data_IF_826583791960
#
_entry.id   IF_826583791960
#
_cell.length_a   1.000
_cell.length_b   1.000
_cell.length_c   1.000
_cell.angle_alpha   90.00
_cell.angle_beta   90.00
_cell.angle_gamma   90.00
#
_symmetry.space_group_name_H-M   'P 1'
#
loop_
_entity.id
_entity.type
_entity.pdbx_description
1 polymer ?
#
# COMPACT_ATOMS: atom_id res chain seq x y z
N UNK A 1 36.04 33.63 36.42
CA UNK A 1 34.65 33.50 36.17
C UNK A 1 33.62 34.43 34.98
N UNK A 2 33.98 33.52 34.04
CA UNK A 2 33.29 34.38 32.64
C UNK A 2 31.47 33.74 32.67
N UNK A 3 30.95 35.31 32.96
CA UNK A 3 29.22 34.60 32.87
C UNK A 3 29.19 34.81 31.11
N UNK A 4 29.05 33.57 30.68
CA UNK A 4 28.55 33.42 29.73
C UNK A 4 26.65 34.04 29.60
N UNK A 5 26.44 34.93 28.84
CA UNK A 5 25.12 35.30 28.80
C UNK A 5 24.65 34.97 27.20
N UNK A 6 23.70 33.87 27.76
CA UNK A 6 23.19 33.34 26.52
C UNK A 6 21.98 34.29 25.93
N UNK A 7 22.61 34.54 25.01
CA UNK A 7 21.24 35.10 24.10
C UNK A 7 19.69 34.67 23.95
N UNK A 8 18.68 35.70 23.72
CA UNK A 8 17.30 35.55 24.02
C UNK A 8 16.73 34.39 22.68
N UNK A 9 17.56 35.25 21.45
CA UNK A 9 17.27 35.03 20.32
C UNK A 9 17.02 33.62 19.38
N UNK A 10 17.94 32.19 20.50
CA UNK A 10 17.17 30.96 19.98
C UNK A 10 15.88 30.58 20.48
N UNK A 11 15.72 30.91 21.76
CA UNK A 11 14.24 30.64 21.65
C UNK A 11 13.28 30.91 21.03
N UNK A 12 13.37 32.53 20.33
CA UNK A 12 11.84 32.88 19.66
C UNK A 12 12.03 32.33 18.14
N UNK A 13 13.01 31.72 17.64
CA UNK A 13 13.52 30.82 16.46
C UNK A 13 12.89 29.39 16.72
N UNK A 14 13.17 28.90 17.44
CA UNK A 14 12.56 27.44 17.94
C UNK A 14 11.20 27.50 18.14
N UNK A 15 10.60 28.59 18.84
CA UNK A 15 9.15 28.67 18.80
C UNK A 15 8.57 28.93 17.76
N UNK A 16 8.98 29.92 17.19
CA UNK A 16 8.15 30.05 15.35
C UNK A 16 8.89 28.66 14.26
N UNK A 17 9.66 28.16 14.76
CA UNK A 17 9.79 26.92 14.06
C UNK A 17 8.79 25.78 14.65
N UNK A 18 8.46 25.38 16.48
CA UNK A 18 7.75 24.92 16.97
C UNK A 18 5.99 25.35 16.56
N UNK A 19 5.74 26.66 16.49
CA UNK A 19 4.83 27.05 15.83
C UNK A 19 3.95 26.86 14.45
N UNK A 20 4.95 26.70 13.89
CA UNK A 20 4.90 26.14 12.45
C UNK A 20 4.39 24.10 12.04
N UNK A 21 5.57 23.48 12.92
CA UNK A 21 5.22 22.34 12.72
C UNK A 21 4.15 22.24 13.78
N UNK A 22 3.62 22.49 14.64
CA UNK A 22 2.15 22.52 15.33
C UNK A 22 1.03 23.22 14.19
N UNK A 23 1.05 23.91 13.81
CA UNK A 23 0.30 24.65 12.10
C UNK A 23 0.43 23.32 11.02
N UNK A 24 1.47 22.20 11.07
CA UNK A 24 1.49 21.81 9.99
C UNK A 24 1.06 19.99 10.67
N UNK A 25 1.21 19.69 11.56
CA UNK A 25 0.45 18.58 12.76
C UNK A 25 -0.87 18.97 12.26
N UNK A 26 -1.57 19.73 12.49
CA UNK A 26 -2.99 19.93 12.88
C UNK A 26 -3.70 20.00 11.26
N UNK A 27 -3.06 19.82 10.21
CA UNK A 27 -3.50 20.26 8.76
C UNK A 27 -3.82 18.79 8.34
N UNK A 28 -3.50 17.83 9.20
CA UNK A 28 -4.16 16.17 8.95
C UNK A 28 -4.45 15.50 9.98
N UNK A 29 -5.00 15.73 11.41
CA UNK A 29 -5.80 15.31 12.67
C UNK A 29 -7.28 14.87 11.61
N UNK A 30 -7.25 13.51 11.60
CA UNK A 30 -8.53 12.63 11.19
C UNK A 30 -9.50 13.13 11.73
N UNK A 31 -10.69 14.13 11.98
CA UNK A 31 -11.61 14.26 12.59
C UNK A 31 -12.49 12.73 12.87
N UNK A 32 -12.60 12.52 13.86
CA UNK A 32 -13.57 11.43 13.98
C UNK A 32 -15.15 11.45 13.88
N UNK A 33 -15.78 10.21 13.91
CA UNK A 33 -17.53 10.39 13.28
C UNK A 33 -18.09 11.70 14.04
N UNK A 34 -17.54 11.77 15.11
CA UNK A 34 -18.66 12.56 16.08
C UNK A 34 -18.57 14.35 15.60
N UNK A 35 -17.28 14.44 15.27
CA UNK A 35 -16.53 15.95 14.72
C UNK A 35 -17.41 15.97 13.66
N UNK A 36 -17.43 14.92 12.90
CA UNK A 36 -18.08 15.19 11.54
C UNK A 36 -19.71 15.63 11.60
N UNK A 37 -20.22 14.58 12.89
CA UNK A 37 -21.39 14.77 12.53
C UNK A 37 -21.96 16.74 12.95
N UNK A 38 -21.11 16.82 14.53
CA UNK A 38 -21.06 18.20 14.89
C UNK A 38 -20.54 19.56 13.98
N UNK A 39 -19.92 19.10 13.01
CA UNK A 39 -19.33 19.53 11.68
C UNK A 39 -21.19 19.93 10.77
N UNK A 40 -21.75 19.03 10.34
CA UNK A 40 -22.49 18.69 9.88
C UNK A 40 -24.14 19.82 10.17
N UNK A 41 -24.48 19.80 11.80
CA UNK A 41 -25.15 20.46 12.41
C UNK A 41 -25.16 22.03 12.36
N UNK A 42 -23.87 22.13 12.87
CA UNK A 42 -23.18 23.65 12.78
C UNK A 42 -23.58 24.04 11.20
N UNK A 43 -23.72 23.29 10.13
CA UNK A 43 -23.66 23.42 8.67
C UNK A 43 -24.70 24.37 8.45
N UNK A 44 -25.68 23.30 9.24
CA UNK A 44 -27.27 23.32 9.09
C UNK A 44 -27.43 24.73 9.84
N UNK A 45 -27.11 25.00 10.67
CA UNK A 45 -27.59 26.34 11.79
C UNK A 45 -27.25 27.49 11.48
N UNK A 46 -26.29 27.65 10.58
CA UNK A 46 -25.69 28.66 9.86
C UNK A 46 -26.13 28.88 8.48
N UNK A 47 -27.11 27.92 8.18
CA UNK A 47 -27.58 28.76 6.53
C UNK A 47 -26.46 28.05 5.93
N UNK A 48 -25.89 26.93 5.49
CA UNK A 48 -24.85 26.51 4.75
C UNK A 48 -23.40 27.20 4.49
N UNK A 49 -23.26 28.41 4.95
CA UNK A 49 -22.67 29.94 5.07
C UNK A 49 -20.90 29.05 5.68
N UNK A 50 -20.39 28.55 5.39
CA UNK A 50 -19.01 27.54 5.46
C UNK A 50 -17.99 28.73 6.53
N UNK A 51 -17.53 30.08 6.12
CA UNK A 51 -16.94 30.96 6.87
C UNK A 51 -17.90 31.11 8.06
N UNK A 52 -19.04 31.45 8.59
CA UNK A 52 -19.75 31.31 9.75
C UNK A 52 -19.59 30.23 10.32
N UNK A 53 -19.41 28.77 9.68
CA UNK A 53 -19.03 27.34 10.22
C UNK A 53 -18.20 27.20 10.81
N UNK A 54 -17.25 27.29 10.29
CA UNK A 54 -15.84 27.23 10.95
C UNK A 54 -15.69 27.96 12.08
N UNK A 55 -16.23 29.62 12.42
CA UNK A 55 -15.78 30.42 13.46
C UNK A 55 -17.05 29.30 14.57
N UNK A 56 -17.78 29.44 14.10
CA UNK A 56 -18.87 28.91 14.90
C UNK A 56 -18.64 27.39 15.65
N UNK A 57 -17.88 26.84 15.02
CA UNK A 57 -17.37 25.58 15.89
C UNK A 57 -16.21 25.77 16.46
N UNK A 58 -15.32 26.55 16.15
CA UNK A 58 -14.27 26.99 17.21
C UNK A 58 -14.80 27.79 18.29
N UNK A 59 -15.83 28.51 18.17
CA UNK A 59 -16.34 28.95 19.79
C UNK A 59 -17.20 27.65 20.73
N UNK A 60 -17.71 27.01 20.05
CA UNK A 60 -18.17 25.53 20.31
C UNK A 60 -17.36 24.96 21.14
N UNK A 61 -16.40 24.23 20.33
CA UNK A 61 -15.24 23.74 20.41
C UNK A 61 -13.88 23.92 20.82
N UNK A 62 -13.51 24.65 21.23
CA UNK A 62 -12.23 25.53 21.72
C UNK A 62 -11.01 24.50 21.51
N UNK A 63 -10.90 23.23 22.16
CA UNK A 63 -10.01 22.00 22.74
C UNK A 63 -10.12 20.88 21.62
N UNK A 64 -11.01 21.09 21.03
CA UNK A 64 -10.73 20.01 19.64
C UNK A 64 -10.25 20.83 18.18
N UNK A 65 -9.83 19.85 17.58
CA UNK A 65 -9.65 20.51 16.32
C UNK A 65 -10.31 21.12 15.73
N UNK A 66 -10.03 22.28 15.25
CA UNK A 66 -11.05 23.17 14.36
C UNK A 66 -11.15 23.19 12.69
N UNK A 67 -12.33 22.50 12.31
CA UNK A 67 -12.21 22.37 10.76
C UNK A 67 -12.16 23.74 10.07
N UNK A 68 -11.31 23.50 9.01
CA UNK A 68 -11.25 24.77 8.10
C UNK A 68 -12.53 24.93 6.99
N UNK A 69 -12.97 25.91 6.41
CA UNK A 69 -13.72 25.98 5.91
C UNK A 69 -14.09 24.85 4.67
N UNK A 70 -12.85 24.92 3.94
CA UNK A 70 -12.97 23.31 3.03
C UNK A 70 -12.69 22.35 3.65
N UNK A 71 -12.54 22.04 4.63
CA UNK A 71 -12.83 20.76 5.53
C UNK A 71 -14.18 20.43 5.60
N UNK A 72 -15.21 21.78 6.02
CA UNK A 72 -16.65 21.58 6.24
C UNK A 72 -17.14 20.89 4.70
N UNK A 73 -16.69 21.77 3.67
CA UNK A 73 -17.35 21.75 2.22
C UNK A 73 -17.17 20.13 2.02
N UNK A 74 -16.07 19.93 2.04
CA UNK A 74 -15.65 18.41 2.12
C UNK A 74 -16.60 17.20 2.39
N UNK A 75 -16.74 17.63 3.36
CA UNK A 75 -17.79 16.77 4.10
C UNK A 75 -19.32 16.75 4.03
N UNK A 76 -19.47 17.87 3.14
CA UNK A 76 -21.16 18.08 2.85
C UNK A 76 -21.12 17.14 1.24
N UNK A 77 -19.79 17.87 0.73
CA UNK A 77 -19.72 16.98 -0.87
C UNK A 77 -19.59 15.41 -0.65
N UNK A 78 -18.89 15.48 0.11
CA UNK A 78 -18.92 13.70 0.46
C UNK A 78 -20.16 12.56 0.61
N UNK A 79 -21.03 13.45 1.81
CA UNK A 79 -22.04 13.21 1.93
C UNK A 79 -23.20 12.89 1.07
N UNK A 80 -23.25 14.32 0.09
CA UNK A 80 -24.33 14.17 -0.46
C UNK A 80 -23.62 13.25 -1.68
N UNK A 81 -22.71 13.15 -2.46
CA UNK A 81 -22.07 12.04 -3.16
C UNK A 81 -22.45 10.58 -2.93
N UNK A 82 -21.66 9.97 -1.95
CA UNK A 82 -21.75 8.97 -1.48
C UNK A 82 -22.51 8.10 -0.18
N UNK A 83 -23.26 9.20 0.49
CA UNK A 83 -23.87 8.75 1.77
C UNK A 83 -23.27 8.73 2.72
N UNK A 84 -21.65 9.18 2.77
CA UNK A 84 -20.86 8.79 4.07
C UNK A 84 -19.92 10.40 3.88
N UNK A 85 -19.76 10.45 5.78
CA UNK A 85 -19.24 11.64 5.92
C UNK A 85 -17.22 11.16 6.05
N UNK A 86 -17.31 9.88 6.05
CA UNK A 86 -15.61 9.68 6.36
C UNK A 86 -15.38 9.23 4.87
N UNK A 87 -13.80 9.13 4.04
CA UNK A 87 -13.15 8.18 3.21
C UNK A 87 -13.49 7.03 3.44
N UNK A 88 -13.79 6.41 2.06
CA UNK A 88 -13.71 5.53 2.03
C UNK A 88 -12.13 4.85 1.80
N UNK A 89 -12.04 3.56 2.95
CA UNK A 89 -10.67 2.83 2.74
C UNK A 89 -10.34 3.30 1.44
N UNK A 90 -8.70 3.78 0.71
CA UNK A 90 -8.17 3.29 -0.20
C UNK A 90 -7.91 1.88 -0.71
N UNK A 91 -8.99 1.19 -1.30
CA UNK A 91 -8.72 -0.01 -1.59
C UNK A 91 -7.66 0.10 -2.77
N UNK A 92 -6.35 -1.08 -2.80
CA UNK A 92 -5.65 -0.77 -3.54
C UNK A 92 -6.06 -1.35 -5.06
N UNK A 93 -5.86 -0.61 -5.67
CA UNK A 93 -5.98 -1.41 -7.25
C UNK A 93 -5.97 -2.99 -7.05
N UNK A 94 -6.93 -4.04 -7.61
CA UNK A 94 -6.05 -5.39 -7.77
C UNK A 94 -4.85 -5.00 -8.81
N UNK A 95 -3.38 -5.71 -7.91
CA UNK A 95 -2.68 -5.91 -9.46
C UNK A 95 -2.61 -7.09 -10.16
N UNK A 96 -2.93 -6.28 -11.56
CA UNK A 96 -3.13 -7.55 -12.15
C UNK A 96 -2.54 -8.80 -12.45
N UNK A 97 -2.62 -9.69 -11.51
CA UNK A 97 -2.13 -10.86 -11.65
C UNK A 97 -2.63 -11.30 -13.41
N UNK A 98 -1.60 -11.23 -13.84
CA UNK A 98 -1.97 -11.94 -14.78
C UNK A 98 -2.36 -13.56 -14.75
N UNK A 99 -3.26 -14.08 -15.43
CA UNK A 99 -3.56 -15.82 -15.10
C UNK A 99 -2.86 -16.35 -13.98
N UNK A 100 -3.83 -16.91 -13.25
CA UNK A 100 -3.24 -17.52 -12.64
C UNK A 100 -2.95 -18.65 -13.25
N UNK A 101 -1.48 -18.86 -13.43
CA UNK A 101 -1.05 -19.57 -13.95
C UNK A 101 -0.26 -20.74 -12.65
N UNK A 102 -1.39 -22.22 -12.64
CA UNK A 102 -1.04 -22.82 -11.33
C UNK A 102 -0.35 -23.64 -11.56
N UNK A 103 0.77 -23.69 -10.23
CA UNK A 103 1.84 -24.85 -10.51
C UNK A 103 2.18 -26.19 -11.16
N UNK A 104 0.95 -26.53 -11.44
CA UNK A 104 0.96 -27.30 -12.30
C UNK A 104 1.15 -27.32 -14.07
N UNK A 105 1.34 -26.04 -14.27
CA UNK A 105 1.57 -25.66 -15.63
C UNK A 105 2.84 -25.73 -15.60
N UNK A 106 3.92 -25.81 -14.87
CA UNK A 106 5.13 -25.65 -14.09
C UNK A 106 5.64 -26.92 -14.30
N UNK A 107 4.82 -27.57 -13.33
CA UNK A 107 4.93 -29.17 -13.40
C UNK A 107 5.04 -29.93 -14.65
N UNK A 108 3.59 -29.81 -15.58
CA UNK A 108 3.81 -30.00 -16.86
C UNK A 108 5.08 -29.64 -17.54
N UNK A 109 5.20 -28.16 -18.08
CA UNK A 109 6.50 -28.21 -18.49
C UNK A 109 7.96 -28.41 -18.57
N UNK A 110 8.23 -28.25 -17.24
CA UNK A 110 9.34 -28.58 -17.12
C UNK A 110 10.13 -30.16 -17.41
N UNK A 111 9.21 -31.11 -17.14
CA UNK A 111 10.05 -32.66 -17.26
C UNK A 111 9.50 -32.28 -18.82
N UNK A 112 8.72 -32.49 -19.60
CA UNK A 112 8.88 -32.48 -21.27
C UNK A 112 9.77 -31.48 -21.88
N UNK A 113 10.58 -30.37 -21.34
CA UNK A 113 11.53 -29.56 -21.74
C UNK A 113 13.10 -29.70 -20.99
N UNK A 114 13.32 -30.70 -20.66
CA UNK A 114 14.73 -30.56 -20.03
C UNK A 114 16.11 -29.70 -19.85
N UNK A 115 16.26 -29.34 -21.17
CA UNK A 115 16.99 -28.73 -21.04
C UNK A 115 16.74 -26.98 -20.94
N UNK A 116 15.42 -27.22 -20.45
CA UNK A 116 14.85 -25.46 -20.28
C UNK A 116 15.48 -24.51 -19.14
N UNK A 117 15.87 -23.91 -19.40
CA UNK A 117 15.69 -23.24 -17.61
C UNK A 117 14.99 -22.39 -17.25
N UNK A 118 15.27 -21.92 -16.16
CA UNK A 118 14.68 -21.46 -15.00
C UNK A 118 14.09 -20.13 -15.52
N UNK A 119 14.69 -19.44 -16.74
CA UNK A 119 14.22 -18.35 -17.40
C UNK A 119 13.46 -18.61 -18.28
N UNK A 120 13.18 -19.51 -19.13
CA UNK A 120 12.78 -20.03 -20.03
C UNK A 120 11.49 -20.61 -19.50
N UNK A 121 11.31 -21.08 -18.08
CA UNK A 121 10.26 -21.31 -17.75
C UNK A 121 9.43 -20.65 -17.39
N UNK A 122 10.12 -19.63 -16.50
CA UNK A 122 9.28 -18.19 -16.47
C UNK A 122 8.48 -17.54 -17.57
N UNK A 123 8.73 -17.35 -18.16
CA UNK A 123 8.84 -16.75 -19.84
C UNK A 123 7.78 -17.46 -20.10
N UNK A 124 7.29 -18.33 -20.33
CA UNK A 124 6.60 -19.31 -20.94
C UNK A 124 5.62 -19.74 -19.77
N UNK A 125 5.14 -19.53 -18.40
CA UNK A 125 4.59 -19.90 -17.57
C UNK A 125 3.79 -18.41 -17.11
N UNK A 126 4.40 -17.18 -16.95
CA UNK A 126 4.32 -15.89 -16.60
C UNK A 126 4.59 -15.97 -14.93
N UNK A 127 5.05 -16.87 -14.58
CA UNK A 127 5.60 -16.95 -13.14
C UNK A 127 6.61 -16.18 -13.10
N UNK A 128 7.20 -15.75 -11.54
CA UNK A 128 8.31 -15.15 -11.73
C UNK A 128 9.63 -16.24 -10.99
N UNK A 129 10.83 -15.68 -11.51
CA UNK A 129 12.01 -16.94 -11.20
C UNK A 129 11.76 -17.45 -10.05
N UNK A 130 11.71 -16.52 -9.24
CA UNK A 130 11.55 -17.16 -7.99
C UNK A 130 10.53 -17.62 -7.26
N UNK A 131 9.38 -17.61 -7.33
CA UNK A 131 8.04 -18.84 -7.46
C UNK A 131 7.96 -19.95 -8.36
N UNK A 132 9.11 -20.19 -9.86
CA UNK A 132 9.14 -21.37 -10.39
C UNK A 132 10.67 -21.92 -9.64
N UNK A 133 11.26 -21.24 -9.06
CA UNK A 133 12.58 -22.07 -8.12
C UNK A 133 11.66 -22.99 -7.20
N UNK A 134 10.41 -22.30 -6.25
CA UNK A 134 10.20 -22.98 -5.26
C UNK A 134 8.94 -24.18 -6.07
N UNK A 135 8.48 -24.17 -6.53
CA UNK A 135 7.93 -25.11 -7.36
C UNK A 135 8.25 -26.07 -7.69
N UNK A 136 10.08 -26.36 -8.11
CA UNK A 136 10.87 -27.08 -8.96
C UNK A 136 11.24 -27.49 -7.72
N UNK A 137 11.97 -26.85 -6.46
CA UNK A 137 12.40 -27.13 -5.19
C UNK A 137 11.24 -28.25 -4.54
N UNK A 138 10.20 -27.89 -4.48
CA UNK A 138 9.09 -28.62 -3.56
C UNK A 138 8.90 -29.77 -4.49
N UNK A 139 8.76 -29.78 -5.21
CA UNK A 139 8.40 -30.94 -5.89
C UNK A 139 9.90 -31.67 -6.61
N UNK A 140 11.13 -31.52 -6.41
CA UNK A 140 12.07 -32.22 -6.77
C UNK A 140 12.67 -32.07 -8.16
N UNK A 141 11.57 -31.46 -9.04
CA UNK A 141 11.88 -31.09 -10.56
C UNK A 141 13.09 -30.32 -10.65
N UNK A 142 14.45 -30.42 -10.14
CA UNK A 142 15.45 -29.81 -10.30
C UNK A 142 16.09 -29.32 -11.98
N UNK A 143 15.60 -28.35 -13.11
CA UNK A 143 15.62 -28.04 -14.51
C UNK A 143 17.53 -28.28 -14.95
N UNK A 144 18.24 -28.58 -13.66
CA UNK A 144 19.43 -29.07 -14.11
C UNK A 144 20.62 -30.16 -13.59
N UNK A 145 19.41 -31.11 -12.92
CA UNK A 145 20.44 -32.32 -12.09
C UNK A 145 19.70 -33.43 -13.22
N UNK A 146 20.62 -33.35 -14.30
CA UNK A 146 21.69 -34.44 -14.51
C UNK A 146 22.19 -34.40 -16.17
N UNK A 147 23.23 -33.99 -16.01
CA UNK A 147 24.50 -34.32 -17.19
C UNK A 147 24.47 -35.87 -17.30
N UNK A 148 24.51 -36.17 -16.49
CA UNK A 148 25.17 -37.26 -15.87
C UNK A 148 23.85 -38.49 -16.37
N UNK A 149 22.82 -38.33 -15.31
CA UNK A 149 21.72 -39.37 -15.32
C UNK A 149 20.92 -39.35 -17.23
N UNK A 150 21.23 -38.69 -17.82
CA UNK A 150 20.69 -37.98 -19.13
C UNK A 150 21.28 -39.21 -20.29
N UNK A 151 22.51 -39.41 -19.84
CA UNK A 151 22.77 -40.48 -20.55
C UNK A 151 23.29 -42.15 -19.73
N UNK A 152 22.33 -42.41 -18.86
CA UNK A 152 21.96 -43.67 -18.42
C UNK A 152 20.87 -43.95 -18.63
N UNK A 153 19.88 -42.77 -18.83
CA UNK A 153 18.16 -43.09 -19.28
C UNK A 153 18.20 -43.45 -20.71
N UNK A 154 19.39 -43.07 -21.39
CA UNK A 154 19.62 -43.16 -22.78
C UNK A 154 20.01 -44.31 -23.33
N UNK A 155 20.92 -45.08 -22.28
CA UNK A 155 21.74 -46.39 -22.36
C UNK A 155 20.85 -47.38 -22.46
N UNK A 156 19.79 -47.26 -20.85
CA UNK A 156 19.43 -48.18 -20.90
C UNK A 156 17.49 -48.31 -22.11
N UNK A 157 17.03 -47.35 -22.52
CA UNK A 157 16.16 -47.44 -23.32
C UNK A 157 17.17 -48.23 -24.95
N UNK A 158 18.26 -47.82 -25.38
CA UNK A 158 19.13 -48.65 -26.22
C UNK A 158 19.22 -49.71 -26.28
N UNK A 159 19.76 -49.96 -24.80
CA UNK A 159 19.82 -51.77 -24.24
C UNK A 159 18.10 -52.43 -24.45
N UNK A 160 17.43 -51.84 -23.82
CA UNK A 160 16.05 -52.38 -23.91
C UNK A 160 15.82 -52.87 -25.67
N UNK A 161 16.06 -52.07 -26.50
CA UNK A 161 15.93 -52.47 -27.81
C UNK A 161 16.44 -52.93 -28.77
N UNK A 162 17.04 -54.32 -28.20
CA UNK A 162 18.23 -55.35 -29.08
C UNK A 162 18.23 -56.58 -28.01
N UNK A 163 16.88 -56.47 -27.63
CA UNK A 163 16.35 -58.08 -27.62
C UNK A 163 15.22 -58.32 -28.10
#
# INVERSE_FOLDING_TARGET
MERHTCSPETTTIKWMFLLGCMLKLWVMAKFGINEYCEMLLIYGECGRKSKSDARLYRERFPESPHPTRQTILKVVKRLRETGCVTSRPRVRRPHNVGRRVQPEDVLAYAPSHPQSSTKMINENCGLSKSHVWTILSESGAHPHLCRDCCQEMLRDVIRGATL
#
